data_IF_871469584881
#
_entry.id   IF_871469584881
#
_cell.length_a   1.000
_cell.length_b   1.000
_cell.length_c   1.000
_cell.angle_alpha   90.00
_cell.angle_beta   90.00
_cell.angle_gamma   90.00
#
_symmetry.space_group_name_H-M   'P 1'
#
loop_
_entity.id
_entity.type
_entity.pdbx_description
1 polymer ?
#
# COMPACT_ATOMS: atom_id res chain seq x y z
N UNK A 1 -65.69 -16.59 -9.83
CA UNK A 1 -64.29 -15.97 -10.56
C UNK A 1 -63.47 -15.62 -9.55
N UNK A 2 -62.78 -15.85 -8.45
CA UNK A 2 -61.96 -15.14 -7.19
C UNK A 2 -60.60 -14.55 -8.25
N UNK A 3 -60.92 -13.28 -8.03
CA UNK A 3 -59.10 -12.61 -9.22
C UNK A 3 -58.29 -12.78 -7.79
N UNK A 4 -57.54 -13.80 -7.98
CA UNK A 4 -56.01 -13.90 -6.91
C UNK A 4 -55.55 -12.69 -7.14
N UNK A 5 -55.59 -11.17 -6.54
CA UNK A 5 -54.26 -10.38 -6.85
C UNK A 5 -53.21 -10.65 -6.19
N UNK A 6 -52.00 -10.90 -6.99
CA UNK A 6 -50.79 -11.47 -6.44
C UNK A 6 -50.16 -9.67 -5.99
N UNK A 7 -49.63 -9.58 -4.95
CA UNK A 7 -49.57 -8.19 -4.14
C UNK A 7 -48.12 -8.32 -4.39
N UNK A 8 -47.40 -7.49 -5.12
CA UNK A 8 -45.38 -7.97 -5.58
C UNK A 8 -45.10 -7.12 -4.83
N UNK A 9 -44.81 -7.59 -3.32
CA UNK A 9 -43.86 -6.92 -2.27
C UNK A 9 -42.73 -6.81 -3.50
N UNK A 10 -42.16 -5.80 -3.72
CA UNK A 10 -40.84 -4.91 -4.52
C UNK A 10 -40.14 -4.64 -3.02
N UNK A 11 -39.55 -5.62 -2.24
CA UNK A 11 -38.46 -5.61 -1.39
C UNK A 11 -37.82 -5.01 -2.30
N UNK A 12 -37.65 -3.43 -2.14
CA UNK A 12 -36.54 -2.43 -2.31
C UNK A 12 -35.75 -2.78 -1.19
N UNK A 13 -34.36 -4.08 -1.44
CA UNK A 13 -32.69 -4.02 -0.94
C UNK A 13 -32.58 -2.82 -1.12
N UNK A 14 -32.52 -1.93 -0.19
CA UNK A 14 -31.63 -1.14 -0.62
C UNK A 14 -30.31 -1.80 0.07
N UNK A 15 -29.85 -1.80 -1.14
CA UNK A 15 -28.40 -2.33 -1.80
C UNK A 15 -27.41 -0.96 -0.81
N UNK A 16 -27.24 -0.38 0.57
CA UNK A 16 -26.61 0.41 0.69
C UNK A 16 -24.79 0.08 -0.02
N UNK A 17 -24.71 0.57 -1.26
CA UNK A 17 -23.43 0.72 -1.71
C UNK A 17 -22.79 1.85 -1.10
N UNK A 18 -21.87 0.91 -0.01
CA UNK A 18 -21.13 1.34 0.90
C UNK A 18 -20.55 2.29 -0.54
N UNK A 19 -20.36 3.39 -0.05
CA UNK A 19 -19.51 4.49 -0.99
C UNK A 19 -18.23 4.40 -0.07
N UNK A 20 -17.09 3.16 -0.43
CA UNK A 20 -15.70 2.85 0.52
C UNK A 20 -15.21 3.70 0.22
N UNK A 21 -15.38 4.68 1.24
CA UNK A 21 -14.85 6.07 2.08
C UNK A 21 -12.90 6.30 1.55
N UNK A 22 -12.84 6.83 0.30
CA UNK A 22 -11.23 6.72 0.30
C UNK A 22 -10.89 7.27 1.54
N UNK A 23 -11.21 8.04 2.44
CA UNK A 23 -10.48 8.25 3.55
C UNK A 23 -10.76 7.44 4.96
N UNK A 24 -11.47 6.94 4.74
CA UNK A 24 -11.37 5.25 5.78
C UNK A 24 -10.25 4.10 5.48
N UNK A 25 -9.87 4.07 3.90
CA UNK A 25 -8.95 3.30 3.81
C UNK A 25 -6.80 3.75 3.52
N UNK A 26 -7.41 4.95 3.79
CA UNK A 26 -6.19 5.84 4.11
C UNK A 26 -5.48 6.25 4.74
N UNK A 27 -4.40 6.18 4.81
CA UNK A 27 -3.29 6.56 6.11
C UNK A 27 -1.94 7.29 5.20
N UNK A 28 -1.81 8.53 6.07
CA UNK A 28 -1.16 9.54 5.88
C UNK A 28 0.28 9.60 6.58
N UNK A 29 1.42 10.20 5.94
CA UNK A 29 2.86 10.36 7.01
C UNK A 29 3.16 12.10 6.90
N UNK A 30 3.31 12.91 7.21
CA UNK A 30 3.88 14.19 7.12
C UNK A 30 5.53 13.95 7.81
N UNK A 31 6.97 13.56 6.85
CA UNK A 31 7.93 14.04 7.66
C UNK A 31 8.65 15.05 6.77
N UNK A 32 8.31 16.40 7.86
CA UNK A 32 9.58 17.21 7.63
C UNK A 32 8.93 17.90 6.17
N UNK A 33 7.80 17.87 5.92
CA UNK A 33 7.26 19.18 4.76
C UNK A 33 7.15 17.79 3.58
N UNK A 34 7.15 16.97 3.75
CA UNK A 34 7.44 15.96 2.62
C UNK A 34 5.75 15.03 3.11
N UNK A 35 5.02 14.70 2.53
CA UNK A 35 4.18 13.93 2.69
C UNK A 35 3.76 12.42 1.83
N UNK A 36 3.44 11.42 2.86
CA UNK A 36 3.44 10.22 1.79
C UNK A 36 1.68 9.51 2.23
N UNK A 37 1.61 8.97 1.41
CA UNK A 37 0.24 8.62 1.80
C UNK A 37 0.01 6.60 1.09
N UNK A 38 -0.48 5.85 1.82
CA UNK A 38 -1.22 4.43 1.50
C UNK A 38 -2.45 4.52 1.51
N UNK A 39 -3.10 3.47 0.34
CA UNK A 39 -4.32 3.47 0.38
C UNK A 39 -4.18 2.24 -1.39
N UNK A 40 -4.78 1.74 -0.69
CA UNK A 40 -5.59 0.63 -2.42
C UNK A 40 -4.27 0.22 -2.98
N UNK A 41 -3.17 -0.52 -2.26
CA UNK A 41 -1.61 -0.66 -2.80
C UNK A 41 -0.70 0.43 -3.49
N UNK A 42 -1.09 1.27 -3.41
CA UNK A 42 -0.85 2.79 -4.11
C UNK A 42 0.64 2.82 -2.49
N UNK A 43 1.86 3.46 -3.00
CA UNK A 43 2.78 4.25 -2.23
C UNK A 43 2.21 5.62 -3.00
N UNK A 44 1.84 6.99 -2.47
CA UNK A 44 1.70 8.31 -2.97
C UNK A 44 2.52 9.25 -2.20
N UNK A 45 3.20 10.37 -2.90
CA UNK A 45 3.76 11.24 -2.00
C UNK A 45 3.49 12.59 -2.89
N UNK A 46 3.53 13.74 -2.27
CA UNK A 46 3.41 15.14 -2.20
C UNK A 46 4.34 16.07 -1.48
N UNK A 47 4.52 16.43 -3.04
CA UNK A 47 6.14 17.84 -2.58
C UNK A 47 5.37 19.02 -3.19
N UNK A 48 5.59 20.08 -2.59
CA UNK A 48 4.94 21.76 -3.28
C UNK A 48 6.41 22.25 -3.52
N UNK A 49 6.52 22.87 -4.90
CA UNK A 49 7.54 23.38 -5.59
C UNK A 49 7.37 25.03 -5.68
N UNK A 50 8.24 26.42 -5.53
CA UNK A 50 8.40 27.58 -5.40
C UNK A 50 8.56 28.11 -6.99
N UNK A 51 8.04 27.42 -8.39
CA UNK A 51 8.06 27.28 -9.26
C UNK A 51 6.07 27.63 -10.31
N UNK A 52 6.30 28.65 -11.17
CA UNK A 52 4.78 29.06 -11.81
C UNK A 52 4.60 27.51 -12.44
N UNK A 53 3.39 27.60 -12.95
CA UNK A 53 2.20 26.90 -13.44
C UNK A 53 3.06 27.34 -15.39
N UNK A 54 4.03 27.29 -15.40
CA UNK A 54 4.13 28.19 -16.82
C UNK A 54 5.18 27.07 -17.72
N UNK A 55 5.37 27.03 -18.86
CA UNK A 55 6.39 26.58 -19.51
C UNK A 55 7.95 26.53 -18.94
N UNK A 56 8.18 27.99 -18.82
CA UNK A 56 9.52 27.64 -17.39
C UNK A 56 9.71 27.41 -15.98
N UNK A 57 8.57 27.68 -15.59
CA UNK A 57 8.40 26.95 -14.14
C UNK A 57 8.59 25.38 -14.27
N UNK A 58 7.36 24.78 -15.43
CA UNK A 58 7.35 23.43 -15.31
C UNK A 58 8.50 22.42 -15.84
N UNK A 59 9.19 23.18 -16.45
CA UNK A 59 10.98 22.64 -17.44
C UNK A 59 11.88 22.26 -16.12
N UNK A 60 11.76 23.01 -15.29
CA UNK A 60 12.43 22.91 -13.70
C UNK A 60 11.99 21.82 -12.90
N UNK A 61 10.45 21.72 -12.37
CA UNK A 61 9.75 20.34 -11.78
C UNK A 61 9.97 19.36 -12.75
N UNK A 62 9.98 18.78 -14.04
CA UNK A 62 10.40 17.76 -15.10
C UNK A 62 11.32 17.48 -14.68
N UNK A 63 12.52 18.23 -14.88
CA UNK A 63 13.77 17.51 -14.86
C UNK A 63 14.11 17.03 -13.62
N UNK A 64 13.50 17.17 -12.17
CA UNK A 64 13.29 16.61 -10.71
C UNK A 64 12.71 15.47 -10.76
N UNK A 65 11.87 15.00 -11.81
CA UNK A 65 11.23 13.91 -11.84
C UNK A 65 11.53 12.73 -13.15
N UNK A 66 12.65 13.02 -13.53
CA UNK A 66 12.70 12.40 -14.98
C UNK A 66 12.18 13.02 -16.31
N UNK A 67 11.06 13.66 -16.27
CA UNK A 67 10.38 13.78 -17.21
C UNK A 67 10.88 14.39 -18.16
N UNK A 68 10.46 13.85 -19.74
CA UNK A 68 11.11 14.58 -20.84
C UNK A 68 10.25 15.41 -21.73
N UNK A 69 11.02 15.84 -22.74
CA UNK A 69 9.57 16.70 -23.39
C UNK A 69 9.34 15.59 -24.42
N UNK A 70 9.71 14.09 -24.52
CA UNK A 70 8.95 12.92 -25.25
C UNK A 70 8.24 11.97 -24.59
N UNK A 71 8.23 12.66 -22.92
CA UNK A 71 6.81 12.16 -22.35
C UNK A 71 5.42 12.93 -22.55
N UNK A 72 4.70 12.10 -22.61
CA UNK A 72 3.23 12.60 -23.09
C UNK A 72 2.68 13.18 -22.19
N UNK A 73 2.26 14.43 -22.14
CA UNK A 73 1.08 14.82 -20.86
C UNK A 73 0.09 15.61 -21.26
N UNK A 74 -1.15 15.00 -20.18
CA UNK A 74 -2.37 14.97 -20.60
C UNK A 74 -3.13 15.97 -19.84
N UNK A 75 -3.26 16.52 -20.15
CA UNK A 75 -4.70 17.71 -19.02
C UNK A 75 -5.59 16.57 -18.55
N UNK A 76 -5.91 16.45 -17.49
CA UNK A 76 -7.01 15.51 -16.36
C UNK A 76 -8.04 16.69 -16.08
N UNK A 77 -9.55 16.11 -16.77
CA UNK A 77 -10.68 17.07 -15.85
C UNK A 77 -11.44 16.91 -14.85
N UNK A 78 -10.69 15.73 -14.38
CA UNK A 78 -11.38 15.87 -13.20
C UNK A 78 -10.55 16.05 -12.27
N UNK A 79 -9.17 16.60 -12.08
CA UNK A 79 -9.28 17.36 -10.64
C UNK A 79 -9.26 18.90 -11.33
N UNK A 80 -9.46 19.36 -9.94
CA UNK A 80 -10.20 20.48 -9.95
C UNK A 80 -9.68 21.76 -10.35
N UNK A 81 -8.43 21.51 -10.41
CA UNK A 81 -7.45 22.95 -10.47
C UNK A 81 -6.61 22.60 -12.14
N UNK A 82 -5.33 23.72 -12.64
CA UNK A 82 -4.95 23.86 -13.30
C UNK A 82 -4.12 22.45 -13.34
N UNK A 83 -3.80 21.30 -14.60
CA UNK A 83 -2.89 19.93 -14.50
C UNK A 83 -2.52 19.55 -15.51
N UNK A 84 -1.33 18.74 -14.97
CA UNK A 84 -0.64 17.84 -16.78
C UNK A 84 -0.54 16.31 -15.99
N UNK A 85 -0.75 15.53 -16.08
CA UNK A 85 -0.75 14.30 -15.84
C UNK A 85 0.65 13.34 -17.02
N UNK A 86 1.34 12.88 -16.08
CA UNK A 86 2.55 12.45 -16.94
C UNK A 86 2.54 10.69 -15.84
N UNK A 87 2.17 9.55 -16.63
CA UNK A 87 2.27 8.46 -16.65
C UNK A 87 3.38 7.30 -17.45
N UNK A 88 4.40 6.39 -16.24
CA UNK A 88 5.89 6.14 -16.61
C UNK A 88 5.33 4.67 -16.33
N UNK A 89 5.40 3.65 -17.10
CA UNK A 89 5.38 2.24 -16.71
C UNK A 89 7.02 1.48 -17.02
N UNK A 90 7.49 1.01 -15.87
CA UNK A 90 8.61 0.35 -15.55
C UNK A 90 8.23 -1.11 -15.61
N UNK A 91 9.50 -1.96 -16.30
CA UNK A 91 8.82 -3.52 -15.99
C UNK A 91 9.82 -3.85 -14.96
N UNK A 92 8.95 -4.48 -13.79
CA UNK A 92 9.64 -5.35 -12.87
C UNK A 92 10.10 -6.70 -13.17
N UNK A 93 8.95 -7.23 -13.79
CA UNK A 93 10.06 -8.66 -14.12
C UNK A 93 8.94 -9.02 -15.66
N UNK A 94 8.87 -10.35 -16.33
CA UNK A 94 7.65 -10.24 -17.29
C UNK A 94 7.03 -10.47 -17.00
N UNK A 95 5.89 -10.99 -15.73
CA UNK A 95 4.57 -10.49 -15.84
C UNK A 95 4.26 -9.39 -15.36
N UNK A 96 5.03 -8.55 -14.49
CA UNK A 96 4.69 -7.19 -13.54
C UNK A 96 5.75 -6.38 -13.96
N UNK A 97 4.44 -4.75 -13.98
CA UNK A 97 5.11 -3.69 -14.11
C UNK A 97 4.62 -2.75 -12.54
N UNK A 98 5.73 -1.78 -12.75
CA UNK A 98 5.58 -0.22 -11.92
C UNK A 98 4.72 0.54 -12.68
N UNK A 99 3.80 1.23 -12.30
CA UNK A 99 2.99 2.39 -13.24
C UNK A 99 3.68 3.47 -11.60
N UNK A 100 4.10 4.83 -12.26
CA UNK A 100 4.44 5.93 -11.43
C UNK A 100 3.07 7.16 -12.35
N UNK A 101 2.11 7.60 -11.43
CA UNK A 101 1.69 8.45 -12.17
C UNK A 101 2.14 10.00 -11.51
N UNK A 102 2.17 11.13 -12.15
CA UNK A 102 2.39 11.72 -11.75
C UNK A 102 1.98 12.86 -12.34
N UNK A 103 1.17 13.61 -11.04
CA UNK A 103 -0.12 14.83 -11.18
C UNK A 103 0.68 16.39 -10.84
N UNK A 104 1.18 16.80 -11.94
CA UNK A 104 1.91 18.45 -11.91
C UNK A 104 0.48 19.84 -11.50
N UNK A 105 0.19 20.08 -10.76
CA UNK A 105 -1.11 20.70 -10.25
C UNK A 105 -0.71 22.40 -10.05
N UNK A 106 -1.20 23.04 -10.29
CA UNK A 106 -1.36 24.48 -10.03
C UNK A 106 -2.29 24.70 -8.65
N UNK A 107 -1.09 25.25 -7.62
CA UNK A 107 -1.66 25.56 -6.18
C UNK A 107 -2.39 26.74 -6.44
N UNK A 108 -3.41 27.71 -5.71
CA UNK A 108 -3.89 28.74 -5.17
C UNK A 108 -2.90 29.72 -5.09
N UNK A 109 -1.72 29.80 -4.87
CA UNK A 109 -0.71 30.58 -4.64
C UNK A 109 0.18 30.87 -5.81
N UNK A 110 -0.21 30.13 -7.27
CA UNK A 110 0.39 29.75 -8.24
C UNK A 110 1.66 28.98 -8.35
N UNK A 111 1.88 28.27 -7.36
CA UNK A 111 2.85 27.06 -7.05
C UNK A 111 2.64 25.80 -7.45
N UNK A 112 3.97 25.01 -8.07
CA UNK A 112 3.28 23.55 -8.09
C UNK A 112 2.94 22.84 -7.28
N UNK A 113 2.14 22.10 -7.36
CA UNK A 113 2.38 20.81 -6.55
C UNK A 113 2.51 19.48 -7.45
N UNK A 114 3.18 18.21 -6.88
CA UNK A 114 3.76 17.31 -7.70
C UNK A 114 3.13 16.02 -6.65
N UNK A 115 2.36 15.61 -7.31
CA UNK A 115 1.47 14.17 -6.07
C UNK A 115 1.69 12.80 -7.12
N UNK A 116 2.68 12.40 -6.91
CA UNK A 116 3.27 10.79 -7.56
C UNK A 116 2.74 9.92 -6.97
N UNK A 117 2.25 8.77 -7.58
CA UNK A 117 1.43 7.62 -7.42
C UNK A 117 2.12 6.68 -8.10
N UNK A 118 2.82 5.56 -7.10
CA UNK A 118 3.41 4.40 -7.54
C UNK A 118 2.44 3.22 -7.14
N UNK A 119 2.28 2.25 -7.98
CA UNK A 119 1.46 1.22 -8.01
C UNK A 119 2.45 -0.05 -8.64
N UNK A 120 2.47 -1.16 -7.99
CA UNK A 120 2.17 -2.26 -9.26
C UNK A 120 1.29 -2.70 -9.89
N UNK A 121 1.18 -3.77 -10.65
CA UNK A 121 0.03 -3.59 -11.73
C UNK A 121 -1.01 -2.48 -11.66
N UNK A 122 -2.57 -3.18 -11.63
CA UNK A 122 -3.34 -1.97 -12.21
C UNK A 122 -3.61 -1.07 -11.56
N UNK A 123 -3.49 0.09 -12.33
CA UNK A 123 -3.99 1.57 -11.47
C UNK A 123 -5.80 1.83 -11.62
N UNK A 124 -6.31 2.70 -10.53
CA UNK A 124 -7.37 3.71 -10.35
C UNK A 124 -7.92 4.64 -10.54
N UNK A 125 -8.00 5.15 -11.99
CA UNK A 125 -7.47 6.41 -12.35
C UNK A 125 -8.81 7.47 -11.01
N UNK A 126 -9.79 6.81 -11.08
CA UNK A 126 -11.08 7.82 -10.41
C UNK A 126 -10.24 7.81 -9.13
N UNK A 127 -9.85 6.52 -8.07
CA UNK A 127 -9.26 6.94 -6.60
C UNK A 127 -7.83 8.03 -6.95
N UNK A 128 -6.97 7.76 -8.05
CA UNK A 128 -6.22 8.75 -8.34
C UNK A 128 -6.46 10.50 -8.03
N UNK A 129 -7.70 10.39 -9.00
CA UNK A 129 -8.05 11.68 -9.04
C UNK A 129 -8.55 12.30 -7.85
N UNK A 130 -9.53 11.51 -7.15
CA UNK A 130 -9.87 11.83 -5.82
C UNK A 130 -8.87 12.30 -4.97
N UNK A 131 -8.17 11.27 -4.92
CA UNK A 131 -6.61 11.79 -3.71
C UNK A 131 -6.00 12.86 -4.71
N UNK A 132 -5.56 13.13 -5.78
CA UNK A 132 -5.33 14.37 -5.51
C UNK A 132 -6.39 15.74 -5.32
N UNK A 133 -7.06 15.71 -5.94
CA UNK A 133 -8.25 16.81 -5.21
C UNK A 133 -7.89 16.92 -3.56
N UNK A 134 -8.22 15.93 -2.93
CA UNK A 134 -8.05 15.70 -1.78
C UNK A 134 -6.67 16.48 -0.91
N UNK A 135 -5.97 16.02 -1.37
CA UNK A 135 -4.43 16.55 -1.12
C UNK A 135 -4.43 17.72 -1.76
N UNK A 136 -4.43 18.79 -2.23
CA UNK A 136 -4.37 19.82 -3.38
C UNK A 136 -4.93 20.88 -2.34
N UNK A 137 -6.69 19.86 -1.54
CA UNK A 137 -7.49 21.10 -1.35
C UNK A 137 -6.99 20.51 0.32
N UNK A 138 -6.50 20.03 0.55
CA UNK A 138 -5.87 20.39 1.95
C UNK A 138 -7.04 19.55 2.83
N UNK A 139 -7.91 18.62 2.29
CA UNK A 139 -8.79 18.13 3.00
C UNK A 139 -8.99 16.74 3.17
N UNK A 140 -7.65 16.22 3.83
CA UNK A 140 -7.28 15.05 4.49
C UNK A 140 -7.42 15.54 5.67
N UNK A 141 -8.29 14.53 6.62
CA UNK A 141 -8.53 14.74 8.08
C UNK A 141 -7.18 14.56 8.53
N UNK A 142 -6.71 15.10 9.88
CA UNK A 142 -5.52 14.90 10.99
C UNK A 142 -5.45 13.12 11.37
N UNK A 143 -6.96 12.87 11.87
CA UNK A 143 -6.87 11.28 11.85
C UNK A 143 -6.37 10.01 11.02
N UNK A 144 -6.35 10.93 9.89
CA UNK A 144 -5.64 9.61 8.90
C UNK A 144 -3.74 9.74 9.27
N UNK A 145 -2.82 10.75 9.61
CA UNK A 145 -1.73 11.22 9.66
C UNK A 145 -1.62 9.93 11.15
N UNK A 146 -0.48 9.48 10.74
CA UNK A 146 0.34 8.56 11.81
C UNK A 146 1.76 9.41 12.47
N UNK A 147 1.79 9.57 13.37
CA UNK A 147 3.28 9.78 14.01
C UNK A 147 4.33 8.84 13.59
N UNK A 148 5.43 10.20 13.26
CA UNK A 148 6.99 9.71 12.72
C UNK A 148 7.53 8.66 13.87
N UNK A 149 7.46 9.01 15.11
CA UNK A 149 7.34 8.19 16.64
C UNK A 149 6.34 6.79 16.65
N UNK A 150 6.68 5.26 15.90
CA UNK A 150 5.61 4.08 16.53
C UNK A 150 5.87 3.58 17.85
N UNK A 151 4.55 3.88 18.83
CA UNK A 151 4.53 3.50 20.01
C UNK A 151 3.16 2.20 19.62
N UNK A 152 2.37 2.60 18.54
CA UNK A 152 0.91 1.79 17.90
C UNK A 152 0.87 2.00 16.97
N UNK A 153 0.50 0.97 15.82
CA UNK A 153 -0.41 1.32 14.69
C UNK A 153 -1.70 0.95 14.43
N UNK A 154 -2.43 1.50 13.95
CA UNK A 154 -3.48 1.54 12.99
C UNK A 154 -3.72 0.13 12.01
N UNK A 155 -4.03 -0.96 12.58
CA UNK A 155 -4.13 -1.99 11.49
C UNK A 155 -5.66 -2.46 11.02
N UNK A 156 -6.14 -2.03 10.00
CA UNK A 156 -7.39 -2.54 9.63
C UNK A 156 -8.17 -1.84 10.41
N UNK A 157 -8.11 -0.53 11.37
CA UNK A 157 -9.26 -0.21 11.92
C UNK A 157 -9.19 -0.40 13.75
N UNK A 158 -8.11 -0.90 13.91
CA UNK A 158 -7.57 -1.45 15.36
C UNK A 158 -6.21 -1.10 15.65
N UNK A 159 -6.36 -0.46 17.07
CA UNK A 159 -4.91 0.39 17.17
C UNK A 159 -3.76 -1.32 17.91
N UNK A 160 -3.16 -1.09 17.49
CA UNK A 160 -2.19 -2.79 17.41
C UNK A 160 -0.95 -1.78 18.52
N UNK A 161 -0.50 -1.84 19.71
CA UNK A 161 0.37 -1.63 20.74
C UNK A 161 1.53 -2.09 19.91
N UNK A 162 2.85 -1.09 20.28
CA UNK A 162 4.20 -2.15 19.31
C UNK A 162 5.44 -1.60 20.60
N UNK A 163 6.21 -2.43 20.54
CA UNK A 163 7.36 -2.35 21.32
C UNK A 163 7.98 -0.53 20.84
N UNK A 164 9.17 -0.46 21.79
CA UNK A 164 9.84 1.17 21.62
C UNK A 164 11.08 0.29 20.62
N UNK A 165 11.26 -0.41 20.26
CA UNK A 165 12.43 -0.66 18.68
C UNK A 165 11.90 -0.40 17.52
N UNK A 166 10.72 -0.85 17.25
CA UNK A 166 9.94 -0.91 16.03
C UNK A 166 9.99 0.54 15.13
N UNK A 167 10.01 0.91 14.32
CA UNK A 167 10.05 2.37 13.17
C UNK A 167 9.64 1.54 11.84
N UNK A 168 9.17 2.86 11.46
CA UNK A 168 8.81 2.87 9.70
C UNK A 168 9.36 2.46 8.92
N UNK A 169 9.99 1.58 8.18
CA UNK A 169 10.62 1.61 6.85
C UNK A 169 10.10 2.19 5.96
N UNK A 170 8.60 2.05 5.78
CA UNK A 170 7.74 3.16 5.09
C UNK A 170 6.67 2.96 5.53
N UNK A 171 5.34 4.19 4.88
CA UNK A 171 4.24 4.27 5.71
C UNK A 171 3.36 2.83 4.98
N UNK A 172 2.63 2.43 6.61
CA UNK A 172 2.40 1.04 6.56
C UNK A 172 3.09 -0.23 6.36
N UNK A 173 4.57 0.15 6.87
CA UNK A 173 5.63 -0.86 6.70
C UNK A 173 6.07 -0.62 8.08
N UNK A 174 5.80 -1.58 8.96
CA UNK A 174 6.98 -1.62 10.23
C UNK A 174 7.63 -2.83 10.31
N UNK A 175 9.05 -2.24 10.73
CA UNK A 175 9.94 -3.36 11.07
C UNK A 175 10.45 -3.33 12.50
N UNK A 176 9.83 -4.57 13.37
CA UNK A 176 10.36 -4.30 14.51
C UNK A 176 11.89 -5.86 14.54
N UNK A 177 12.98 -4.64 15.01
CA UNK A 177 13.74 -5.85 14.70
C UNK A 177 14.20 -6.30 15.41
N UNK A 178 14.72 -8.29 15.21
CA UNK A 178 14.46 -9.37 15.81
C UNK A 178 12.93 -9.59 16.39
N UNK A 179 11.93 -9.12 16.03
CA UNK A 179 10.22 -9.36 16.08
C UNK A 179 9.47 -9.59 15.29
N UNK A 180 9.66 -9.53 13.54
CA UNK A 180 9.00 -9.64 12.92
C UNK A 180 8.92 -8.29 12.25
N UNK A 181 8.66 -8.42 10.66
CA UNK A 181 8.86 -7.27 9.75
C UNK A 181 7.32 -6.95 9.22
N UNK A 182 6.36 -6.49 8.82
CA UNK A 182 5.15 -6.73 8.23
C UNK A 182 4.63 -5.21 7.42
N UNK A 183 3.88 -5.15 6.45
CA UNK A 183 3.62 -4.41 5.57
C UNK A 183 1.84 -4.51 5.57
N UNK A 184 1.08 -3.37 5.43
CA UNK A 184 -0.50 -3.76 4.60
C UNK A 184 -0.75 -2.47 4.15
N UNK A 185 -1.63 -2.76 2.91
CA UNK A 185 -2.88 -1.54 2.37
C UNK A 185 -4.12 -1.81 2.51
N UNK A 186 -4.70 -1.38 2.65
CA UNK A 186 -6.49 -1.46 2.86
C UNK A 186 -7.19 -1.16 1.36
N UNK A 187 -8.33 -1.91 0.94
CA UNK A 187 -8.50 -1.91 -0.68
C UNK A 187 -9.76 -1.66 -0.53
N UNK A 188 -10.74 -1.12 -1.98
CA UNK A 188 -11.64 -0.75 -2.39
C UNK A 188 -12.80 -2.31 -2.19
N UNK A 189 -12.10 -3.26 -2.77
CA UNK A 189 -12.48 -4.74 -2.54
C UNK A 189 -11.32 -5.66 -2.30
N UNK A 190 -11.97 -6.84 -2.04
CA UNK A 190 -11.01 -7.78 -2.07
C UNK A 190 -10.23 -8.70 -2.74
N UNK A 191 -10.69 -8.05 -4.09
CA UNK A 191 -9.65 -9.12 -5.43
C UNK A 191 -8.58 -8.07 -5.50
N UNK A 192 -8.55 -6.21 -5.20
CA UNK A 192 -7.42 -5.72 -5.73
C UNK A 192 -6.62 -5.66 -4.59
N UNK A 193 -7.32 -6.42 -3.12
CA UNK A 193 -6.28 -7.23 -1.98
C UNK A 193 -5.48 -8.21 -2.62
N UNK A 194 -5.88 -9.30 -2.92
CA UNK A 194 -5.42 -10.26 -3.26
C UNK A 194 -4.70 -9.67 -4.89
N UNK A 195 -5.13 -9.38 -5.42
CA UNK A 195 -3.67 -8.78 -6.88
C UNK A 195 -2.84 -8.05 -6.21
N UNK A 196 -2.61 -7.41 -5.25
CA UNK A 196 -1.94 -6.61 -4.46
C UNK A 196 -1.02 -6.84 -3.67
N UNK A 197 -1.33 -8.37 -3.16
CA UNK A 197 -0.31 -9.41 -2.51
C UNK A 197 0.42 -10.20 -3.36
N UNK A 198 -0.68 -10.94 -5.03
CA UNK A 198 0.01 -11.96 -5.93
C UNK A 198 1.44 -10.82 -6.57
N UNK A 199 0.94 -9.20 -7.14
CA UNK A 199 1.96 -8.09 -7.35
C UNK A 199 3.07 -8.37 -6.30
N UNK A 200 2.75 -8.16 -5.17
CA UNK A 200 4.23 -8.55 -4.28
C UNK A 200 5.31 -9.69 -4.02
N UNK A 201 4.61 -10.35 -4.01
CA UNK A 201 5.00 -12.10 -4.25
C UNK A 201 5.40 -12.34 -5.46
N UNK A 202 5.37 -11.71 -6.65
CA UNK A 202 6.26 -11.61 -8.12
C UNK A 202 7.29 -11.09 -7.81
N UNK A 203 7.31 -9.72 -7.30
CA UNK A 203 8.18 -8.69 -7.09
C UNK A 203 9.28 -9.20 -6.27
N UNK A 204 8.74 -10.21 -5.09
CA UNK A 204 10.12 -11.09 -4.31
C UNK A 204 10.81 -12.11 -5.15
N UNK A 205 9.74 -12.46 -6.27
CA UNK A 205 10.40 -13.51 -6.59
C UNK A 205 11.55 -13.23 -7.98
N UNK A 206 11.54 -11.61 -8.17
CA UNK A 206 11.75 -11.39 -9.60
C UNK A 206 13.34 -10.75 -8.69
N UNK A 207 13.41 -10.68 -7.26
CA UNK A 207 14.84 -10.03 -6.75
C UNK A 207 16.11 -10.41 -7.33
N UNK A 208 16.69 -9.63 -8.05
CA UNK A 208 18.19 -10.38 -7.66
C UNK A 208 19.16 -11.17 -7.00
N UNK A 209 19.21 -10.82 -5.77
CA UNK A 209 19.47 -10.91 -4.26
C UNK A 209 19.38 -12.21 -3.59
N UNK A 210 18.50 -13.25 -3.99
CA UNK A 210 18.18 -14.05 -3.53
C UNK A 210 17.04 -15.00 -4.31
N UNK A 211 16.58 -16.38 -4.02
CA UNK A 211 15.39 -16.70 -4.44
C UNK A 211 14.77 -17.40 -3.87
N UNK A 212 13.02 -17.68 -4.50
CA UNK A 212 12.10 -18.73 -3.17
C UNK A 212 12.82 -19.89 -3.13
N UNK A 213 12.86 -20.41 -2.11
CA UNK A 213 13.32 -22.23 -1.94
C UNK A 213 11.94 -22.61 -2.01
N UNK A 214 10.99 -22.48 -0.86
CA UNK A 214 9.85 -23.22 -0.89
C UNK A 214 8.46 -21.95 -1.26
N UNK A 215 7.65 -22.47 -1.87
CA UNK A 215 6.35 -21.91 -1.32
C UNK A 215 5.20 -22.96 -1.23
N UNK A 216 4.27 -22.37 -0.43
CA UNK A 216 3.33 -23.62 0.27
C UNK A 216 1.32 -22.55 0.87
N UNK A 217 0.47 -23.06 0.29
CA UNK A 217 -0.42 -23.09 0.97
C UNK A 217 -0.73 -23.29 2.17
N UNK A 218 -1.14 -22.27 3.49
CA UNK A 218 -0.88 -22.55 4.98
C UNK A 218 -1.98 -21.97 5.50
N UNK A 219 -3.00 -22.95 6.18
CA UNK A 219 -3.98 -22.38 6.87
C UNK A 219 -3.74 -21.11 7.93
N UNK A 220 -3.95 -20.32 7.98
CA UNK A 220 -4.09 -19.51 9.49
C UNK A 220 -5.50 -18.89 9.71
N UNK A 221 -5.10 -18.62 11.23
CA UNK A 221 -6.21 -17.27 11.89
C UNK A 221 -5.52 -15.76 11.51
N UNK A 222 -5.77 -14.81 10.65
CA UNK A 222 -5.80 -13.71 10.68
C UNK A 222 -6.93 -12.71 10.71
N UNK A 223 -6.28 -11.98 11.94
CA UNK A 223 -6.90 -11.13 12.81
C UNK A 223 -8.43 -11.66 13.58
N UNK A 224 -8.45 -13.29 13.78
CA UNK A 224 -9.70 -14.00 13.84
C UNK A 224 -10.30 -14.60 13.14
N UNK A 225 -10.13 -14.16 11.79
CA UNK A 225 -10.85 -14.67 10.51
C UNK A 225 -9.88 -16.05 9.95
N UNK A 226 -10.79 -17.06 9.32
CA UNK A 226 -9.98 -18.69 9.61
C UNK A 226 -10.10 -18.38 7.63
N UNK A 227 -8.63 -18.12 7.20
CA UNK A 227 -8.25 -18.13 5.87
C UNK A 227 -7.08 -18.42 5.59
N UNK A 228 -6.14 -18.57 4.38
CA UNK A 228 -4.86 -18.85 3.53
C UNK A 228 -3.95 -18.25 3.02
N UNK A 229 -3.06 -18.09 3.84
CA UNK A 229 -1.75 -17.40 3.56
C UNK A 229 -1.03 -18.18 2.35
N UNK A 230 -0.41 -17.76 1.48
CA UNK A 230 1.04 -17.88 0.72
C UNK A 230 2.20 -17.77 1.60
N UNK A 231 3.04 -18.95 1.80
CA UNK A 231 4.12 -19.19 2.93
C UNK A 231 5.31 -19.33 1.77
N UNK A 232 6.26 -18.74 1.79
CA UNK A 232 7.27 -18.59 1.28
C UNK A 232 8.91 -18.71 2.16
N UNK A 233 9.80 -19.34 1.62
CA UNK A 233 10.90 -19.03 2.52
C UNK A 233 12.10 -18.77 1.42
N UNK A 234 12.81 -17.30 1.89
CA UNK A 234 13.46 -16.58 0.69
C UNK A 234 15.33 -16.75 1.41
N UNK A 235 15.63 -17.42 0.39
CA UNK A 235 17.42 -17.31 0.59
C UNK A 235 17.60 -16.56 -0.59
N UNK A 236 18.47 -15.54 0.50
CA UNK A 236 19.50 -14.63 -0.19
C UNK A 236 20.88 -15.34 -0.87
N UNK A 237 21.01 -14.73 -2.26
CA UNK A 237 22.12 -14.99 -2.76
C UNK A 237 23.36 -14.22 -2.61
N UNK A 238 24.90 -14.40 -3.08
CA UNK A 238 26.04 -13.29 -3.67
C UNK A 238 26.30 -12.48 -1.96
N UNK A 239 26.31 -11.36 -2.32
CA UNK A 239 26.53 -9.89 -1.20
C UNK A 239 25.35 -9.57 -0.36
N UNK A 240 24.20 -10.14 -0.40
CA UNK A 240 23.27 -10.35 -0.08
C UNK A 240 23.03 -11.23 1.41
N UNK A 241 23.50 -12.43 0.91
CA UNK A 241 23.50 -13.44 1.74
C UNK A 241 24.81 -12.94 2.71
N UNK A 242 25.74 -12.46 2.51
CA UNK A 242 27.09 -12.18 3.42
C UNK A 242 26.50 -10.71 4.25
N UNK A 243 25.80 -10.03 3.51
CA UNK A 243 25.41 -9.24 4.68
C UNK A 243 24.38 -9.52 5.47
N UNK A 244 23.62 -10.38 5.10
CA UNK A 244 22.25 -10.90 6.27
C UNK A 244 23.32 -11.59 7.12
N UNK A 245 24.14 -12.62 6.73
CA UNK A 245 25.20 -13.46 7.56
C UNK A 245 25.81 -12.63 8.26
N UNK A 246 26.37 -11.49 8.47
CA UNK A 246 26.65 -10.48 9.67
C UNK A 246 25.60 -10.36 10.55
N UNK A 247 24.22 -10.30 10.32
CA UNK A 247 23.34 -10.10 11.13
C UNK A 247 22.75 -11.10 11.84
N UNK A 248 23.76 -12.60 11.44
CA UNK A 248 23.32 -13.76 12.43
C UNK A 248 22.14 -14.13 11.40
N UNK A 249 21.12 -13.83 10.15
CA UNK A 249 19.92 -13.84 9.36
C UNK A 249 20.53 -14.92 8.25
N UNK A 250 19.83 -15.77 7.95
CA UNK A 250 19.95 -17.10 6.65
C UNK A 250 18.70 -16.35 5.34
N UNK A 251 17.82 -16.76 6.11
CA UNK A 251 16.39 -16.47 5.27
C UNK A 251 15.10 -15.91 5.74
N UNK A 252 14.75 -15.62 5.10
CA UNK A 252 13.19 -14.89 5.40
C UNK A 252 11.73 -15.72 5.15
N UNK A 253 11.66 -16.07 6.39
CA UNK A 253 10.18 -16.61 6.04
C UNK A 253 9.18 -15.33 6.13
N UNK A 254 8.25 -15.76 4.99
CA UNK A 254 7.31 -14.08 4.42
C UNK A 254 5.94 -15.03 4.23
N UNK A 255 4.89 -14.47 5.18
CA UNK A 255 3.36 -14.71 5.16
C UNK A 255 2.46 -13.52 4.09
N UNK A 256 1.99 -13.85 3.09
CA UNK A 256 1.12 -13.53 2.39
C UNK A 256 -0.09 -13.42 2.36
N UNK A 257 -1.05 -12.71 2.38
CA UNK A 257 -2.52 -13.11 3.04
C UNK A 257 -2.96 -11.61 2.84
N UNK A 258 -4.13 -11.24 1.74
CA UNK A 258 -5.50 -10.89 1.69
C UNK A 258 -6.78 -11.48 2.00
N UNK A 259 -7.06 -10.89 2.71
CA UNK A 259 -8.94 -10.97 3.01
C UNK A 259 -9.30 -10.11 3.91
N UNK A 260 -11.09 -10.25 3.99
CA UNK A 260 -11.84 -9.47 4.46
C UNK A 260 -11.77 -9.07 6.34
N UNK A 261 -10.93 -8.41 6.91
CA UNK A 261 -11.04 -8.28 8.58
C UNK A 261 -11.90 -6.82 8.72
N UNK A 262 -12.71 -7.71 9.73
CA UNK A 262 -13.86 -6.37 10.08
C UNK A 262 -14.13 -5.42 9.45
N UNK A 263 -15.17 -5.98 8.32
CA UNK A 263 -15.10 -5.04 6.61
C UNK A 263 -14.54 -3.99 5.71
N UNK A 264 -13.35 -4.77 6.14
CA UNK A 264 -11.79 -4.08 5.67
C UNK A 264 -11.18 -5.14 4.99
N UNK A 265 -10.93 -4.76 3.62
CA UNK A 265 -10.08 -5.37 2.57
C UNK A 265 -9.09 -5.19 2.81
N UNK A 266 -8.17 -6.18 2.85
CA UNK A 266 -6.63 -6.05 3.34
C UNK A 266 -5.78 -6.52 2.73
N UNK A 267 -4.75 -6.34 2.54
CA UNK A 267 -3.33 -6.66 1.94
C UNK A 267 -2.60 -6.86 3.05
N UNK A 268 -2.08 -8.34 3.42
CA UNK A 268 -0.67 -7.69 4.49
C UNK A 268 0.36 -8.64 4.07
N UNK A 269 1.38 -8.14 3.97
CA UNK A 269 2.58 -9.29 3.84
C UNK A 269 3.48 -9.21 5.52
N UNK A 270 3.31 -10.14 5.81
CA UNK A 270 4.57 -10.60 7.17
C UNK A 270 5.69 -11.20 7.10
N UNK A 271 7.00 -10.98 7.42
CA UNK A 271 7.87 -11.57 7.34
C UNK A 271 8.70 -11.41 9.05
N UNK A 272 10.09 -12.46 8.80
CA UNK A 272 10.70 -12.83 9.49
C UNK A 272 11.79 -13.62 9.68
N UNK A 273 13.10 -12.94 10.16
CA UNK A 273 14.11 -13.96 9.78
C UNK A 273 14.29 -14.85 10.28
N UNK A 274 15.08 -16.30 10.20
CA UNK A 274 15.05 -17.05 11.00
C UNK A 274 16.33 -17.22 12.34
N UNK A 275 16.43 -16.35 12.87
CA UNK A 275 17.08 -15.65 14.15
C UNK A 275 16.45 -14.82 14.63
N UNK A 276 15.15 -14.24 14.32
CA UNK A 276 14.51 -13.12 15.11
C UNK A 276 13.72 -14.20 16.30
N UNK A 277 13.70 -13.46 17.10
CA UNK A 277 12.71 -14.27 18.66
C UNK A 277 11.79 -15.19 18.22
N UNK A 278 11.65 -16.44 17.61
CA UNK A 278 10.69 -17.33 17.10
C UNK A 278 9.86 -17.96 18.46
N UNK A 279 8.42 -17.95 19.07
CA UNK A 279 8.08 -18.30 20.39
C UNK A 279 7.68 -20.03 19.56
N UNK A 280 8.78 -20.98 20.41
CA UNK A 280 8.53 -22.35 20.06
C UNK A 280 7.33 -22.97 19.92
N UNK A 281 6.29 -22.43 20.45
CA UNK A 281 4.65 -22.90 20.32
C UNK A 281 4.01 -22.37 19.28
N UNK A 282 4.31 -21.33 19.08
CA UNK A 282 3.51 -20.36 18.01
C UNK A 282 4.01 -20.61 16.66
N UNK A 283 5.10 -20.93 16.59
CA UNK A 283 6.86 -20.78 15.29
C UNK A 283 6.28 -19.35 15.28
N UNK A 284 6.15 -18.10 15.59
CA UNK A 284 5.98 -16.75 15.27
C UNK A 284 6.66 -15.88 16.15
N UNK A 285 7.09 -14.72 15.68
CA UNK A 285 7.85 -13.78 16.11
C UNK A 285 6.95 -12.82 16.96
N UNK A 286 6.92 -11.79 17.89
CA UNK A 286 5.99 -11.15 18.27
C UNK A 286 5.12 -9.92 17.74
N UNK A 287 5.80 -9.85 17.00
CA UNK A 287 5.01 -9.14 15.98
C UNK A 287 3.65 -9.43 15.12
N UNK A 288 4.00 -10.92 14.66
CA UNK A 288 3.05 -11.35 14.06
C UNK A 288 2.12 -12.20 14.90
N UNK A 289 2.22 -12.58 15.69
CA UNK A 289 1.48 -13.58 16.73
C UNK A 289 0.57 -12.31 17.08
N UNK A 290 0.15 -11.01 16.98
CA UNK A 290 -0.35 -9.82 17.38
C UNK A 290 -1.41 -9.93 16.33
N UNK A 291 -1.15 -10.49 14.89
CA UNK A 291 -1.78 -10.71 13.68
C UNK A 291 -2.15 -11.85 13.27
N UNK A 292 -1.68 -12.98 13.51
CA UNK A 292 -1.41 -14.47 12.92
C UNK A 292 -1.85 -15.44 13.72
N UNK A 293 -2.54 -16.05 13.62
CA UNK A 293 -1.99 -18.08 14.08
C UNK A 293 -1.92 -18.67 13.56
N UNK A 294 -1.01 -19.70 13.51
CA UNK A 294 -0.88 -20.53 12.87
C UNK A 294 -1.40 -22.44 13.02
N UNK A 295 -1.90 -23.00 12.02
CA UNK A 295 -2.81 -24.32 12.60
C UNK A 295 -2.00 -25.18 12.02
#
# INVERSE_FOLDING_TARGET
MKTLNLFFILVFSFCFSQENNVLERLSALNNNGKIWYNIDGYSITSEKFNNSFDEKGLKKVFRKHQITDSDVKIKDSQINFNNLLVSKQQKISDSNFQTNNYYFVENPDQTVSVVWFIKNGKTDKETEEKMVNLIIENKIPEENFVPMKITSINFAGIKIELGNSCYWTFLNTVQCPYLGEMNWSVHRNLESAKEAIENQLNITKSKNGGKVTSEEIVDIEFEGVQTKAKKVIYDFKGVASALAGMSGGKNLTVYYVAENVRNRNVSCVMSFWNNDQINPETKLPPLLEKIIKLK
#
